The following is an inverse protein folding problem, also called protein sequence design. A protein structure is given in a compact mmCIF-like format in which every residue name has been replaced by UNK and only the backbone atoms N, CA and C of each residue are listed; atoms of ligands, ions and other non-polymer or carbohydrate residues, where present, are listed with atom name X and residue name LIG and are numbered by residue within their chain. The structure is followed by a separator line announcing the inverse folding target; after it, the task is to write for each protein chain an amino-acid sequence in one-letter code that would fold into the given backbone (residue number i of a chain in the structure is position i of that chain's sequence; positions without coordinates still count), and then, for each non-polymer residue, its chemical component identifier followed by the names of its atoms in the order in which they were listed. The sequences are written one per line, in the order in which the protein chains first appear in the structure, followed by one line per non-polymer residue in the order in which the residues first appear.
data_IF_017437529849
#
_entry.id   IF_017437529849
#
_cell.length_a   1.000
_cell.length_b   1.000
_cell.length_c   1.000
_cell.angle_alpha   90.00
_cell.angle_beta   90.00
_cell.angle_gamma   90.00
#
_symmetry.space_group_name_H-M   'P 1'
#
loop_
_entity.id
_entity.type
_entity.pdbx_description
1 polymer ?
#
# COMPACT_ATOMS: atom_id res chain seq x y z
N UNK A 1 -26.93 -10.36 14.33
CA UNK A 1 -26.55 -9.42 13.67
C UNK A 1 -26.42 -9.94 13.18
N UNK A 2 -26.64 -10.78 11.51
CA UNK A 2 -25.75 -11.29 10.72
C UNK A 2 -24.11 -10.72 10.13
N UNK A 3 -22.78 -11.19 9.80
CA UNK A 3 -21.91 -10.87 9.86
C UNK A 3 -22.24 -11.44 8.00
N UNK A 4 -22.59 -10.06 7.23
CA UNK A 4 -22.55 -10.57 5.78
C UNK A 4 -20.75 -11.08 5.45
N UNK A 5 -21.25 -11.93 4.81
CA UNK A 5 -19.86 -12.33 4.21
C UNK A 5 -19.10 -12.19 2.76
N UNK A 6 -18.56 -11.00 2.60
CA UNK A 6 -18.36 -10.66 1.22
C UNK A 6 -17.83 -11.63 0.03
N UNK A 7 -17.69 -12.72 -0.04
CA UNK A 7 -17.37 -13.82 -0.18
C UNK A 7 -16.43 -13.40 -1.73
N UNK A 8 -16.86 -12.45 -2.49
CA UNK A 8 -16.30 -11.89 -3.43
C UNK A 8 -14.88 -11.31 -3.16
N UNK A 9 -14.79 -10.82 -2.02
CA UNK A 9 -13.78 -9.79 -1.44
C UNK A 9 -12.68 -10.86 -1.09
N UNK A 10 -13.10 -11.89 -0.17
CA UNK A 10 -11.88 -12.77 0.21
C UNK A 10 -11.95 -13.85 -0.84
N UNK A 11 -11.96 -14.11 -2.25
CA UNK A 11 -11.78 -14.56 -3.52
C UNK A 11 -10.47 -13.40 -3.77
N UNK A 12 -11.29 -12.19 -4.22
CA UNK A 12 -10.03 -10.91 -5.08
C UNK A 12 -8.70 -10.49 -3.80
N UNK A 13 -8.92 -10.65 -2.59
CA UNK A 13 -7.59 -11.32 -1.48
C UNK A 13 -6.76 -12.08 -2.18
N UNK A 14 -7.55 -13.08 -1.95
CA UNK A 14 -6.59 -14.69 -2.56
C UNK A 14 -5.41 -14.35 -3.35
N UNK A 15 -6.98 -13.63 -4.93
CA UNK A 15 -6.10 -13.85 -5.90
C UNK A 15 -4.81 -12.79 -5.62
N UNK A 16 -5.00 -11.17 -5.72
CA UNK A 16 -3.99 -10.01 -4.92
C UNK A 16 -2.76 -10.60 -4.37
N UNK A 17 -3.20 -11.42 -3.35
CA UNK A 17 -1.70 -12.06 -2.32
C UNK A 17 -1.40 -13.16 -3.24
N UNK A 18 -1.50 -14.03 -4.26
CA UNK A 18 -0.84 -14.98 -4.89
C UNK A 18 -0.15 -14.37 -5.59
N UNK A 19 -0.88 -13.24 -6.40
CA UNK A 19 0.02 -12.44 -7.53
C UNK A 19 1.65 -11.69 -6.71
N UNK A 20 1.41 -11.02 -5.66
CA UNK A 20 2.17 -10.05 -4.55
C UNK A 20 3.07 -11.53 -4.12
N UNK A 21 2.98 -12.25 -3.68
CA UNK A 21 3.65 -13.67 -3.43
C UNK A 21 4.43 -14.23 -4.20
N UNK A 22 3.79 -15.12 -5.41
CA UNK A 22 4.27 -15.07 -6.68
C UNK A 22 5.44 -14.18 -7.18
N UNK A 23 5.30 -12.80 -7.32
CA UNK A 23 5.89 -11.75 -8.09
C UNK A 23 7.42 -11.59 -7.62
N UNK A 24 6.79 -11.69 -5.76
CA UNK A 24 8.39 -11.60 -4.94
C UNK A 24 9.18 -13.00 -5.24
N UNK A 25 8.12 -14.30 -4.97
CA UNK A 25 9.47 -15.54 -4.89
C UNK A 25 10.06 -15.85 -6.51
N UNK A 26 9.44 -15.26 -7.71
CA UNK A 26 9.96 -15.03 -9.04
C UNK A 26 11.54 -14.30 -9.06
N UNK A 27 11.11 -13.40 -8.15
CA UNK A 27 12.16 -12.09 -7.93
C UNK A 27 13.35 -12.71 -7.22
N UNK A 28 13.09 -13.15 -6.39
CA UNK A 28 13.98 -13.96 -5.08
C UNK A 28 14.87 -15.36 -5.90
N UNK A 29 13.83 -15.81 -6.45
CA UNK A 29 14.48 -17.13 -7.43
C UNK A 29 15.67 -16.52 -8.53
N UNK A 30 15.04 -15.32 -9.37
CA UNK A 30 15.61 -15.18 -10.31
C UNK A 30 16.95 -14.13 -9.89
N UNK A 31 16.71 -13.54 -9.11
CA UNK A 31 18.30 -12.92 -8.43
C UNK A 31 18.88 -14.23 -7.89
N UNK A 32 18.77 -15.26 -7.56
CA UNK A 32 19.68 -16.48 -6.82
C UNK A 32 20.41 -16.94 -8.31
N UNK A 33 19.37 -16.59 -9.44
CA UNK A 33 20.28 -17.95 -10.73
C UNK A 33 20.79 -17.32 -11.37
N UNK A 34 20.50 -15.65 -11.50
CA UNK A 34 21.21 -14.92 -12.79
C UNK A 34 20.77 -15.03 -14.01
N UNK A 35 21.36 -14.58 -15.11
CA UNK A 35 20.57 -15.00 -16.62
C UNK A 35 20.61 -16.60 -17.11
N UNK A 36 20.82 -17.61 -15.72
CA UNK A 36 20.84 -18.96 -15.55
C UNK A 36 19.55 -19.44 -15.45
N UNK A 37 18.42 -18.40 -15.35
CA UNK A 37 16.80 -19.06 -15.21
C UNK A 37 16.55 -19.08 -16.43
N UNK A 38 16.95 -19.58 -17.11
CA UNK A 38 15.95 -19.87 -18.31
C UNK A 38 14.81 -20.36 -18.80
N UNK A 39 14.19 -20.88 -17.53
CA UNK A 39 12.76 -22.08 -17.68
C UNK A 39 11.38 -20.84 -17.45
N UNK A 40 11.62 -19.77 -16.88
CA UNK A 40 10.51 -18.63 -16.81
C UNK A 40 11.33 -17.59 -17.80
N UNK A 41 10.45 -17.46 -19.27
CA UNK A 41 10.97 -16.50 -19.51
C UNK A 41 11.07 -15.04 -18.85
N UNK A 42 11.96 -14.14 -19.54
CA UNK A 42 12.01 -13.05 -18.81
C UNK A 42 10.71 -11.76 -18.98
N UNK A 43 9.98 -12.12 -19.88
CA UNK A 43 9.02 -11.49 -19.78
C UNK A 43 7.52 -11.60 -19.34
N UNK A 44 7.90 -13.03 -18.88
CA UNK A 44 6.91 -13.22 -17.93
C UNK A 44 7.21 -12.74 -16.39
N UNK A 45 8.34 -13.00 -15.81
CA UNK A 45 8.86 -12.05 -14.57
C UNK A 45 8.96 -10.89 -14.87
N UNK A 46 9.27 -10.06 -15.94
CA UNK A 46 8.64 -8.51 -16.23
C UNK A 46 7.43 -8.42 -15.91
N UNK A 47 6.22 -9.05 -16.48
CA UNK A 47 5.30 -8.82 -16.80
C UNK A 47 4.67 -8.85 -14.94
N UNK A 48 4.77 -10.03 -14.28
CA UNK A 48 4.69 -10.50 -12.79
C UNK A 48 4.80 -9.51 -12.13
N UNK A 49 6.25 -8.98 -12.29
CA UNK A 49 6.92 -7.66 -11.16
C UNK A 49 5.88 -6.64 -11.45
N UNK A 50 5.38 -5.86 -12.86
CA UNK A 50 4.74 -5.08 -12.78
C UNK A 50 3.44 -5.29 -12.21
N UNK A 51 2.57 -6.46 -12.72
CA UNK A 51 1.62 -6.71 -11.91
C UNK A 51 1.52 -6.58 -10.54
N UNK A 52 2.50 -7.20 -9.90
CA UNK A 52 2.93 -7.01 -8.23
C UNK A 52 2.51 -5.57 -7.62
N UNK A 53 2.96 -4.53 -8.19
CA UNK A 53 3.08 -3.39 -8.46
C UNK A 53 1.93 -2.55 -8.11
N UNK A 54 0.99 -2.85 -9.69
CA UNK A 54 -0.37 -2.68 -9.16
C UNK A 54 -1.25 -3.29 -8.49
N UNK A 55 -0.70 -3.98 -7.71
CA UNK A 55 -1.77 -4.47 -6.39
C UNK A 55 -1.79 -3.95 -4.91
N UNK A 56 -0.71 -2.91 -4.92
CA UNK A 56 -0.23 -2.55 -3.68
C UNK A 56 -1.94 -1.01 -3.70
N UNK A 57 -1.49 -0.50 -4.80
CA UNK A 57 -2.82 0.52 -5.06
C UNK A 57 -4.08 -0.36 -4.92
N UNK A 58 -4.73 -1.55 -5.14
CA UNK A 58 -5.38 -2.26 -5.17
C UNK A 58 -5.79 -2.52 -3.61
N UNK A 59 -4.88 -2.75 -2.63
CA UNK A 59 -4.83 -2.92 -1.44
C UNK A 59 -5.10 -1.61 -0.59
N UNK A 60 -5.00 -0.24 -0.66
CA UNK A 60 -5.32 0.37 -0.35
C UNK A 60 -6.88 1.21 -0.75
N UNK A 61 -7.18 0.99 -1.92
CA UNK A 61 -8.82 1.08 -2.37
C UNK A 61 -9.16 0.34 -1.09
N UNK A 62 -9.00 -1.10 -1.61
CA UNK A 62 -9.53 -2.48 -0.44
C UNK A 62 -9.62 -1.69 0.71
N UNK A 63 -8.82 -1.83 1.43
CA UNK A 63 -8.70 -1.34 3.28
C UNK A 63 -9.63 0.15 3.21
N UNK A 64 -9.24 1.28 2.38
CA UNK A 64 -10.66 2.45 2.14
C UNK A 64 -12.16 1.75 2.18
N UNK A 65 -12.13 0.72 1.60
CA UNK A 65 -13.62 0.11 0.87
C UNK A 65 -13.92 -0.50 2.38
N UNK A 66 -13.24 -1.77 2.86
CA UNK A 66 -13.57 -2.30 3.96
C UNK A 66 -13.90 -1.52 5.58
N UNK A 67 -12.79 -0.10 4.99
CA UNK A 67 -12.75 0.52 6.77
C UNK A 67 -14.13 1.09 7.08
N UNK A 68 -14.79 1.92 5.36
CA UNK A 68 -16.43 2.52 5.19
C UNK A 68 -17.46 1.38 5.29
N UNK A 69 -17.10 0.21 5.24
CA UNK A 69 -18.14 -0.88 4.92
C UNK A 69 -18.28 -0.86 6.42
N UNK A 70 -17.06 -1.47 7.24
CA UNK A 70 -17.38 -1.93 9.08
C UNK A 70 -17.54 -0.48 9.26
N UNK A 71 -17.40 0.89 9.13
CA UNK A 71 -17.48 1.68 10.62
C UNK A 71 -18.22 2.73 10.13
N UNK A 72 -18.95 3.21 9.07
CA UNK A 72 -19.31 4.46 7.81
C UNK A 72 -20.45 4.74 9.30
N UNK A 73 -20.77 3.77 9.53
CA UNK A 73 -22.23 4.08 9.93
C UNK A 73 -21.67 4.28 11.49
N UNK A 74 -20.92 4.14 12.10
CA UNK A 74 -20.73 4.28 13.45
C UNK A 74 -20.24 6.14 13.35
N UNK A 75 -20.55 6.14 14.83
CA UNK A 75 -20.53 7.62 15.14
C UNK A 75 -18.91 7.73 15.31
N UNK A 76 -18.20 8.62 15.32
CA UNK A 76 -16.70 8.01 15.63
C UNK A 76 -16.55 10.17 15.95
N UNK A 77 -17.71 11.02 16.16
CA UNK A 77 -17.33 12.30 17.13
C UNK A 77 -16.17 12.49 17.71
N UNK A 78 -16.65 11.59 19.05
CA UNK A 78 -15.80 11.71 20.26
C UNK A 78 -14.84 10.56 20.27
N UNK A 79 -13.55 11.58 21.02
CA UNK A 79 -12.25 10.71 21.21
C UNK A 79 -12.31 9.19 21.88
N UNK A 80 -13.00 8.86 22.44
CA UNK A 80 -13.05 7.89 22.91
C UNK A 80 -13.31 7.13 21.98
N UNK A 81 -14.90 6.91 21.36
CA UNK A 81 -15.26 6.16 19.99
C UNK A 81 -13.76 6.01 18.86
N UNK A 82 -12.92 7.21 18.98
CA UNK A 82 -11.86 7.41 18.17
C UNK A 82 -10.84 6.55 18.91
N UNK A 83 -10.52 6.23 19.75
CA UNK A 83 -9.20 5.62 20.79
C UNK A 83 -9.76 3.80 20.89
N UNK A 84 -10.93 3.96 20.93
CA UNK A 84 -11.50 2.54 20.73
C UNK A 84 -11.42 2.02 19.29
N UNK A 85 -11.72 2.84 18.37
CA UNK A 85 -11.37 1.92 17.11
C UNK A 85 -9.97 2.40 16.53
N UNK A 86 -9.10 3.02 17.11
CA UNK A 86 -7.58 2.88 17.12
C UNK A 86 -7.24 1.50 17.66
N UNK A 87 -7.57 1.23 18.81
CA UNK A 87 -6.96 0.37 19.97
C UNK A 87 -7.30 -1.27 19.37
N UNK A 88 -8.78 -1.07 18.58
CA UNK A 88 -9.07 -2.97 17.87
C UNK A 88 -8.24 -2.73 16.79
N UNK A 89 -7.98 -1.41 15.96
CA UNK A 89 -7.21 -1.65 14.68
C UNK A 89 -5.71 -2.24 14.70
N UNK A 90 -4.95 -1.28 15.87
CA UNK A 90 -3.57 -1.54 16.26
C UNK A 90 -3.54 -3.45 16.88
N UNK A 91 -4.66 -3.51 17.76
CA UNK A 91 -4.17 -4.68 18.48
C UNK A 91 -4.71 -6.01 17.20
N UNK A 92 -5.38 -5.85 16.11
CA UNK A 92 -5.31 -6.99 15.04
C UNK A 92 -4.46 -7.11 14.46
N UNK A 93 -3.58 -5.91 13.81
CA UNK A 93 -2.39 -6.13 12.90
C UNK A 93 -1.00 -6.12 13.31
N UNK A 94 -0.77 -5.32 14.02
CA UNK A 94 0.31 -5.24 15.18
C UNK A 94 1.23 -6.35 15.42
N UNK A 95 0.24 -7.25 16.13
CA UNK A 95 1.20 -8.46 16.58
C UNK A 95 1.83 -9.31 15.45
N UNK A 96 1.24 -9.51 14.31
CA UNK A 96 1.65 -10.02 13.24
C UNK A 96 2.78 -9.27 12.58
N UNK A 97 2.13 -8.04 12.81
CA UNK A 97 3.34 -7.30 12.06
C UNK A 97 4.71 -7.36 12.46
N UNK A 98 4.69 -6.84 14.20
CA UNK A 98 6.01 -7.01 14.69
C UNK A 98 6.69 -8.39 14.86
N UNK A 99 5.69 -9.34 14.67
CA UNK A 99 6.78 -10.57 14.54
C UNK A 99 7.18 -10.39 13.36
N UNK A 100 6.57 -10.38 12.02
CA UNK A 100 7.09 -10.09 11.11
C UNK A 100 8.57 -9.28 10.60
N UNK A 101 8.00 -8.13 11.22
CA UNK A 101 9.48 -6.98 11.54
C UNK A 101 10.95 -7.24 12.19
N UNK A 102 10.40 -7.97 13.47
CA UNK A 102 11.52 -8.71 13.96
C UNK A 102 12.24 -9.58 13.09
N UNK A 103 11.83 -11.11 12.83
CA UNK A 103 12.05 -12.16 11.92
C UNK A 103 12.56 -11.43 10.83
N UNK A 104 12.10 -10.90 10.02
CA UNK A 104 13.34 -9.93 8.87
C UNK A 104 13.89 -9.26 9.34
N UNK A 105 14.44 -8.52 10.54
CA UNK A 105 15.58 -8.04 11.13
C UNK A 105 16.32 -9.23 11.67
N UNK A 106 16.18 -10.15 12.08
CA UNK A 106 17.09 -11.49 12.27
C UNK A 106 17.28 -11.97 11.55
N UNK A 107 16.51 -12.71 10.45
CA UNK A 107 17.16 -13.34 9.20
C UNK A 107 17.84 -12.25 8.40
N UNK A 108 18.00 -11.23 8.12
CA UNK A 108 19.17 -10.65 7.64
C UNK A 108 20.36 -9.84 8.22
N UNK A 109 20.45 -10.25 9.45
CA UNK A 109 21.48 -10.45 10.31
C UNK A 109 22.93 -10.94 9.37
N UNK A 110 23.93 -10.39 9.88
CA UNK A 110 25.06 -10.75 8.49
C UNK A 110 25.76 -12.27 9.50
N UNK A 111 25.26 -12.77 10.80
CA UNK A 111 25.69 -13.69 11.68
C UNK A 111 24.63 -14.70 11.26
N UNK A 112 23.26 -14.50 10.75
CA UNK A 112 22.11 -15.64 10.99
C UNK A 112 22.27 -16.26 9.25
N UNK A 113 21.92 -14.95 8.05
CA UNK A 113 21.90 -15.55 6.51
C UNK A 113 23.12 -14.75 5.91
N UNK A 114 24.18 -14.54 6.52
CA UNK A 114 25.36 -13.76 5.78
C UNK A 114 25.23 -12.44 4.85
N UNK A 115 24.28 -11.80 5.15
CA UNK A 115 23.39 -10.63 4.13
C UNK A 115 24.28 -9.58 4.68
N UNK A 116 25.14 -8.90 3.48
CA UNK A 116 25.97 -7.68 3.97
C UNK A 116 25.39 -6.62 4.44
N UNK A 117 24.24 -6.20 4.23
CA UNK A 117 23.41 -4.53 4.41
C UNK A 117 23.21 -4.36 5.96
N UNK A 118 23.66 -4.44 6.61
CA UNK A 118 23.92 -4.04 7.90
C UNK A 118 24.51 -3.12 8.41
N UNK A 119 24.22 -1.46 8.31
CA UNK A 119 24.63 -0.44 8.84
C UNK A 119 24.05 0.22 9.54
N UNK A 120 24.28 1.42 10.78
CA UNK A 120 23.60 1.54 11.43
C UNK A 120 22.14 2.79 10.94
N UNK A 121 22.44 3.04 10.43
CA UNK A 121 21.28 3.66 9.53
C UNK A 121 20.01 2.58 9.40
N UNK A 122 20.22 1.97 8.76
CA UNK A 122 19.13 0.37 8.07
C UNK A 122 18.98 0.35 9.53
N UNK A 123 19.60 0.06 10.68
CA UNK A 123 19.01 -0.42 11.76
C UNK A 123 17.95 0.34 12.51
N UNK A 124 18.77 2.14 12.42
CA UNK A 124 17.71 3.34 13.03
C UNK A 124 16.20 2.99 12.31
N UNK A 125 16.50 2.89 11.01
CA UNK A 125 15.04 2.79 10.07
C UNK A 125 14.01 1.17 10.46
N UNK A 126 15.09 0.47 10.36
CA UNK A 126 14.12 -0.57 11.40
C UNK A 126 13.34 -0.64 12.30
N UNK A 127 13.93 -0.29 13.14
CA UNK A 127 13.54 0.50 14.66
C UNK A 127 12.40 1.58 14.64
N UNK A 128 12.55 2.84 13.71
CA UNK A 128 11.53 3.44 13.00
C UNK A 128 10.19 2.18 12.44
N UNK A 129 10.68 1.86 11.75
CA UNK A 129 9.82 0.95 11.04
C UNK A 129 8.77 0.13 12.23
N UNK A 130 9.56 -0.44 13.72
CA UNK A 130 8.87 -1.10 14.81
C UNK A 130 7.60 0.07 15.08
N UNK A 131 7.80 1.21 15.09
CA UNK A 131 6.64 2.06 15.43
C UNK A 131 5.87 2.82 14.33
N UNK A 132 6.13 2.18 13.30
CA UNK A 132 5.38 2.40 11.57
C UNK A 132 5.79 3.88 10.91
N UNK A 133 6.51 4.25 11.66
CA UNK A 133 6.84 5.63 11.08
C UNK A 133 7.60 6.01 9.79
N UNK A 134 8.67 5.37 9.76
CA UNK A 134 9.45 5.60 8.24
C UNK A 134 8.64 6.11 7.16
N UNK A 135 7.00 5.98 6.79
CA UNK A 135 6.52 6.34 6.09
C UNK A 135 6.49 7.79 5.61
N UNK A 136 7.01 8.39 6.60
CA UNK A 136 6.79 9.95 6.57
C UNK A 136 8.33 10.63 6.28
N UNK A 137 9.72 10.16 6.46
CA UNK A 137 10.67 10.67 5.94
C UNK A 137 11.32 10.23 4.64
N UNK A 138 11.33 11.13 4.06
CA UNK A 138 11.89 11.73 2.81
C UNK A 138 13.51 10.98 2.48
N UNK A 139 13.61 10.34 1.48
CA UNK A 139 14.90 10.42 1.48
C UNK A 139 15.71 9.08 1.70
N UNK A 140 14.20 8.00 1.61
CA UNK A 140 14.85 6.35 1.93
C UNK A 140 14.78 5.58 0.79
N UNK A 141 15.47 5.17 -0.14
CA UNK A 141 15.70 3.88 -0.59
C UNK A 141 14.81 2.47 0.04
N UNK A 142 14.47 2.14 -1.16
CA UNK A 142 14.02 0.35 -0.53
C UNK A 142 14.77 -0.66 0.49
N UNK A 143 16.27 -0.01 0.43
CA UNK A 143 17.11 -0.53 1.13
C UNK A 143 16.92 -0.59 2.33
N UNK A 144 16.59 0.10 2.80
CA UNK A 144 16.53 0.53 4.11
C UNK A 144 15.50 -0.55 5.18
N UNK A 145 14.66 -1.21 4.85
CA UNK A 145 13.80 -1.77 5.13
C UNK A 145 13.92 -3.80 5.41
N UNK A 146 14.72 -4.02 6.21
CA UNK A 146 14.60 -5.12 6.28
C UNK A 146 13.27 -6.31 6.06
N UNK A 147 11.97 -5.36 6.24
CA UNK A 147 11.11 -6.49 5.96
C UNK A 147 10.15 -5.38 4.89
N UNK A 148 10.13 -5.99 3.71
CA UNK A 148 10.17 -5.52 2.35
C UNK A 148 8.56 -4.81 2.44
N UNK A 149 7.88 -5.56 2.81
CA UNK A 149 5.92 -4.77 2.93
C UNK A 149 6.14 -3.89 3.73
N UNK A 150 7.22 -3.33 4.91
CA UNK A 150 7.11 -2.89 6.00
C UNK A 150 6.27 -1.32 5.92
N UNK A 151 6.64 -0.99 4.63
CA UNK A 151 6.60 0.77 4.00
C UNK A 151 4.74 0.54 3.87
N UNK A 152 4.62 -0.33 3.53
CA UNK A 152 3.42 -0.41 3.43
C UNK A 152 2.02 -0.88 4.33
N UNK A 153 2.73 -1.42 5.17
CA UNK A 153 2.02 -1.15 6.21
C UNK A 153 1.66 0.30 7.48
N UNK A 154 3.72 0.40 7.26
CA UNK A 154 3.24 1.76 7.79
C UNK A 154 2.41 2.78 6.80
N UNK A 155 2.18 2.70 5.59
CA UNK A 155 1.36 3.74 4.93
C UNK A 155 -0.21 3.16 5.44
N UNK A 156 -0.69 2.31 5.38
CA UNK A 156 -1.74 1.33 6.33
C UNK A 156 -2.41 2.23 7.11
N UNK A 157 -1.08 2.47 8.31
CA UNK A 157 -1.91 2.47 9.15
C UNK A 157 -1.98 4.06 9.71
N UNK A 158 -1.09 4.73 8.98
CA UNK A 158 -1.74 6.19 9.00
C UNK A 158 -2.96 6.69 8.33
N UNK A 159 -3.31 5.66 7.25
CA UNK A 159 -4.45 6.06 6.41
C UNK A 159 -5.90 5.59 7.72
N UNK A 160 -5.00 4.63 8.33
CA UNK A 160 -6.27 4.14 9.27
C UNK A 160 -6.25 5.47 10.60
N UNK A 161 -5.60 5.84 10.64
CA UNK A 161 -4.96 6.92 11.96
C UNK A 161 -5.94 7.84 11.00
N UNK A 162 -5.82 8.75 10.11
CA UNK A 162 -7.25 9.33 9.82
C UNK A 162 -8.50 9.08 9.45
N UNK A 163 -8.88 7.94 8.93
CA UNK A 163 -10.28 7.52 8.49
C UNK A 163 -11.01 8.40 9.64
N UNK A 164 -10.95 8.03 10.66
CA UNK A 164 -12.03 8.92 11.87
C UNK A 164 -12.58 10.22 11.32
N UNK A 165 -11.39 10.82 10.84
CA UNK A 165 -11.85 12.56 10.67
C UNK A 165 -12.63 12.24 8.66
N UNK A 166 -11.75 11.50 8.05
CA UNK A 166 -12.51 11.43 6.80
C UNK A 166 -13.84 10.42 6.40
N UNK A 167 -14.27 9.91 8.08
CA UNK A 167 -15.57 8.80 7.62
C UNK A 167 -17.11 10.27 7.10
N UNK A 168 -16.74 11.19 7.95
CA UNK A 168 -17.88 12.02 7.77
C UNK A 168 -18.02 12.78 6.27
N UNK A 169 -16.85 13.47 5.78
CA UNK A 169 -16.45 14.54 4.88
C UNK A 169 -17.20 13.43 3.47
N UNK A 170 -16.30 11.89 3.98
CA UNK A 170 -16.68 11.27 2.67
C UNK A 170 -17.56 10.88 2.61
N UNK A 171 -18.70 10.31 3.31
CA UNK A 171 -20.41 10.48 2.91
C UNK A 171 -20.94 11.21 2.76
N UNK A 172 -20.56 12.30 3.69
CA UNK A 172 -21.36 13.71 2.44
C UNK A 172 -21.36 13.73 1.24
N UNK A 173 -19.77 14.00 1.13
CA UNK A 173 -19.44 14.24 -0.58
C UNK A 173 -20.09 13.75 -1.50
N UNK A 174 -20.48 11.91 -1.20
CA UNK A 174 -20.41 10.86 -1.65
C UNK A 174 -22.06 10.44 -1.85
N UNK A 175 -22.86 10.30 -1.15
CA UNK A 175 -23.77 10.02 -0.61
C UNK A 175 -25.37 10.46 -1.70
N UNK A 176 -25.04 11.44 -2.42
CA UNK A 176 -26.18 11.84 -2.85
C UNK A 176 -25.94 12.48 -4.22
N UNK A 177 -24.53 11.48 -4.38
CA UNK A 177 -24.08 11.85 -5.90
C UNK A 177 -24.76 10.93 -7.04
N UNK A 178 -25.16 12.03 -8.25
CA UNK A 178 -25.42 11.09 -9.65
C UNK A 178 -24.11 10.34 -10.19
N UNK A 179 -24.81 9.46 -10.95
CA UNK A 179 -23.54 8.57 -11.37
C UNK A 179 -22.63 9.34 -12.21
N UNK A 180 -22.62 10.66 -12.98
CA UNK A 180 -21.70 10.99 -13.53
C UNK A 180 -21.34 12.17 -12.85
N UNK A 181 -21.36 12.53 -11.72
CA UNK A 181 -20.86 13.37 -10.75
C UNK A 181 -19.65 12.61 -9.65
N UNK A 182 -20.42 11.15 -9.32
CA UNK A 182 -19.46 10.38 -8.48
C UNK A 182 -18.58 9.56 -9.67
N UNK A 183 -18.49 9.31 -11.19
CA UNK A 183 -17.57 9.08 -11.50
C UNK A 183 -16.17 10.06 -12.17
N UNK A 184 -16.86 11.05 -12.18
CA UNK A 184 -15.90 12.02 -12.28
C UNK A 184 -14.94 12.64 -10.73
N UNK A 185 -15.67 12.45 -9.57
CA UNK A 185 -14.85 12.49 -8.72
C UNK A 185 -13.84 11.70 -8.74
N UNK A 186 -13.78 10.34 -9.14
CA UNK A 186 -13.35 8.88 -8.79
C UNK A 186 -12.21 9.32 -9.72
N UNK A 187 -12.87 9.53 -11.36
CA UNK A 187 -10.94 9.78 -12.12
C UNK A 187 -10.66 11.38 -11.21
N UNK A 188 -11.09 12.26 -10.85
CA UNK A 188 -9.96 12.83 -10.16
C UNK A 188 -9.63 12.68 -9.27
N UNK A 189 -9.75 11.75 -8.36
CA UNK A 189 -8.43 11.06 -7.27
C UNK A 189 -7.93 10.20 -7.74
N UNK A 190 -8.32 9.53 -8.67
CA UNK A 190 -7.35 8.62 -9.62
C UNK A 190 -6.31 9.70 -9.71
N UNK A 191 -6.33 10.41 -10.64
CA UNK A 191 -5.64 11.58 -11.48
C UNK A 191 -4.75 11.94 -10.20
N UNK A 192 -5.36 13.01 -9.51
CA UNK A 192 -4.85 13.05 -7.64
C UNK A 192 -3.42 11.92 -7.36
N UNK A 193 -3.86 11.10 -7.18
CA UNK A 193 -2.99 9.79 -6.98
C UNK A 193 -1.88 9.52 -7.72
N UNK A 194 -1.85 9.72 -9.58
CA UNK A 194 -1.18 9.01 -10.08
C UNK A 194 0.22 10.91 -10.25
N UNK A 195 -0.55 11.76 -9.37
CA UNK A 195 0.14 13.28 -10.37
C UNK A 195 1.60 13.43 -8.89
N UNK A 196 1.76 12.66 -7.76
CA UNK A 196 3.48 12.67 -7.54
C UNK A 196 4.22 11.99 -8.27
N UNK A 197 3.77 11.00 -8.85
CA UNK A 197 4.14 9.80 -9.60
C UNK A 197 4.95 10.32 -11.11
N UNK A 198 3.54 11.11 -11.79
CA UNK A 198 3.90 12.13 -12.83
C UNK A 198 4.61 13.09 -12.72
N UNK A 199 5.13 13.92 -11.85
CA UNK A 199 5.57 15.14 -11.53
C UNK A 199 7.22 14.39 -10.95
N UNK A 200 7.10 13.49 -10.26
CA UNK A 200 8.88 12.54 -10.25
C UNK A 200 9.44 12.64 -11.47
N UNK A 201 8.49 11.78 -12.49
CA UNK A 201 8.79 11.75 -13.75
C UNK A 201 9.25 13.00 -14.84
N UNK A 202 8.49 13.49 -14.48
CA UNK A 202 8.80 14.74 -15.06
C UNK A 202 9.77 15.72 -14.76
N UNK A 203 10.05 15.69 -13.20
CA UNK A 203 11.48 16.35 -12.92
C UNK A 203 12.88 15.06 -13.52
N UNK A 204 12.61 14.53 -14.31
CA UNK A 204 13.63 13.53 -14.74
C UNK A 204 14.29 13.93 -15.47
N UNK A 205 15.52 14.09 -15.45
CA UNK A 205 16.48 14.47 -16.67
C UNK A 205 16.05 13.26 -17.64
N UNK A 206 16.66 13.89 -19.06
CA UNK A 206 16.41 13.27 -19.84
C UNK A 206 17.55 11.50 -20.06
N UNK A 207 18.56 11.56 -19.70
CA UNK A 207 19.49 10.58 -19.41
C UNK A 207 18.51 9.77 -18.30
N UNK A 208 17.54 10.26 -17.47
CA UNK A 208 17.20 9.43 -16.96
C UNK A 208 15.94 8.22 -16.96
N UNK A 209 15.58 8.64 -18.34
CA UNK A 209 14.48 7.48 -19.20
C UNK A 209 15.38 6.65 -19.63
N UNK A 210 16.44 6.86 -19.94
CA UNK A 210 17.54 5.88 -20.31
C UNK A 210 17.82 4.54 -19.00
N UNK A 211 17.15 4.92 -17.55
CA UNK A 211 17.58 4.20 -16.40
C UNK A 211 16.22 3.86 -16.16
N UNK A 212 15.06 4.05 -16.78
CA UNK A 212 14.11 3.29 -16.23
C UNK A 212 14.58 1.69 -17.03
N UNK A 213 14.76 1.75 -18.32
CA UNK A 213 15.07 0.54 -18.61
C UNK A 213 16.22 -0.40 -17.44
N UNK A 214 17.24 0.67 -16.44
CA UNK A 214 17.95 0.07 -15.68
C UNK A 214 17.55 -0.28 -14.38
N UNK A 215 16.45 0.47 -14.01
CA UNK A 215 15.50 0.17 -12.92
C UNK A 215 14.70 -1.78 -12.73
N UNK A 216 14.60 -1.66 -14.53
CA UNK A 216 13.91 -3.18 -14.81
C UNK A 216 15.66 -4.14 -13.82
N UNK A 217 16.30 -3.90 -13.90
CA UNK A 217 17.94 -4.64 -13.93
C UNK A 217 18.38 -4.38 -12.97
N UNK A 218 18.41 -3.05 -12.29
CA UNK A 218 18.72 -3.46 -10.38
C UNK A 218 19.33 -2.54 -10.11
N UNK A 219 20.70 -2.02 -11.10
CA UNK A 219 21.59 -1.28 -11.15
C UNK A 219 21.95 0.18 -10.16
N UNK A 220 20.82 0.54 -9.85
CA UNK A 220 21.60 1.82 -9.62
C UNK A 220 20.47 2.80 -7.76
N UNK A 221 20.23 1.22 -7.04
CA UNK A 221 19.50 1.32 -5.95
C UNK A 221 19.79 2.83 -4.49
N UNK A 222 20.71 3.14 -4.78
CA UNK A 222 21.27 4.53 -4.27
C UNK A 222 21.22 5.87 -5.33
N UNK A 223 20.37 6.08 -6.67
CA UNK A 223 19.88 7.10 -6.82
C UNK A 223 19.10 8.29 -6.34
N UNK A 224 19.50 9.12 -5.78
CA UNK A 224 18.33 10.27 -5.65
C UNK A 224 16.93 9.80 -5.98
N UNK A 225 16.82 9.94 -7.41
CA UNK A 225 15.70 9.38 -7.95
C UNK A 225 15.17 8.18 -7.17
N UNK A 226 15.85 6.83 -7.11
CA UNK A 226 15.03 5.54 -6.30
C UNK A 226 14.72 6.26 -4.93
N UNK A 227 15.43 7.08 -4.37
CA UNK A 227 15.34 7.46 -2.69
C UNK A 227 13.48 8.29 -3.32
N UNK A 228 13.67 9.22 -4.01
CA UNK A 228 12.47 10.57 -4.28
C UNK A 228 11.13 9.49 -4.55
N UNK A 229 11.35 8.37 -5.69
CA UNK A 229 10.48 7.74 -5.76
C UNK A 229 9.62 6.37 -5.01
N UNK A 230 10.47 6.45 -4.18
CA UNK A 230 10.20 5.58 -2.54
C UNK A 230 9.47 6.32 -1.36
N UNK A 231 10.07 7.75 -1.24
CA UNK A 231 9.30 8.89 -0.76
C UNK A 231 7.74 8.69 -0.92
N UNK A 232 7.76 9.09 -2.54
CA UNK A 232 6.33 9.12 -2.88
C UNK A 232 5.55 7.93 -2.63
N UNK A 233 6.07 6.85 -3.08
CA UNK A 233 5.24 5.42 -3.00
C UNK A 233 4.99 5.22 -1.83
N UNK A 234 5.45 5.46 -0.30
CA UNK A 234 5.62 5.26 0.68
C UNK A 234 4.74 6.11 1.69
N UNK A 235 4.32 7.55 1.21
CA UNK A 235 3.74 8.78 1.85
C UNK A 235 2.89 8.77 2.08
N UNK A 236 1.81 9.01 2.90
CA UNK A 236 0.74 8.06 3.52
C UNK A 236 -0.23 9.33 2.36
N UNK A 237 0.02 10.51 2.58
CA UNK A 237 -0.77 11.67 1.50
C UNK A 237 -0.69 11.25 0.03
N UNK A 238 0.37 10.90 0.01
CA UNK A 238 0.19 10.30 -1.59
C UNK A 238 -1.04 9.09 -2.11
N UNK A 239 -0.75 8.44 -1.07
CA UNK A 239 -1.73 7.19 -0.69
C UNK A 239 -3.27 7.81 -0.66
N UNK A 240 -3.93 8.41 0.27
CA UNK A 240 -5.08 9.39 0.53
C UNK A 240 -6.00 9.31 -0.39
N UNK A 241 -5.95 9.34 -1.67
CA UNK A 241 -6.58 9.55 -3.35
C UNK A 241 -7.20 7.90 -3.15
N UNK A 242 -6.18 7.06 -2.83
CA UNK A 242 -6.44 5.85 -3.01
C UNK A 242 -7.42 5.57 -2.21
N UNK A 243 -7.15 5.44 -1.01
CA UNK A 243 -8.02 5.27 0.05
C UNK A 243 -9.22 5.42 0.45
N UNK A 244 -9.51 6.79 -0.39
CA UNK A 244 -10.63 7.65 -0.57
C UNK A 244 -11.82 6.89 -1.09
N UNK A 245 -11.42 6.38 -2.69
CA UNK A 245 -11.51 5.65 -3.60
C UNK A 245 -12.07 4.24 -3.48
N UNK A 246 -12.08 3.74 -2.50
CA UNK A 246 -12.04 2.81 -1.61
C UNK A 246 -13.61 3.18 -0.95
N UNK A 247 -13.04 4.15 -0.29
CA UNK A 247 -14.50 4.91 0.88
C UNK A 247 -15.66 4.95 0.32
N UNK A 248 -15.36 5.94 -0.88
CA UNK A 248 -16.49 6.09 -1.60
C UNK A 248 -17.74 5.13 -2.28
N UNK A 249 -16.63 4.00 -2.64
CA UNK A 249 -17.08 2.86 -2.78
C UNK A 249 -18.26 2.44 -2.07
N UNK A 250 -17.54 2.19 -1.15
CA UNK A 250 -18.33 1.64 0.14
C UNK A 250 -19.77 2.39 0.03
N UNK A 251 -19.65 3.88 0.05
CA UNK A 251 -20.67 4.43 0.17
C UNK A 251 -21.57 4.54 -0.85
N UNK A 252 -21.29 4.19 -2.00
CA UNK A 252 -22.07 3.98 -3.04
C UNK A 252 -22.51 2.31 -2.96
N UNK A 253 -22.11 1.84 -3.00
CA UNK A 253 -22.58 0.09 -2.81
C UNK A 253 -23.61 0.35 -1.71
N UNK A 254 -23.56 0.75 -0.27
CA UNK A 254 -24.44 1.23 0.43
C UNK A 254 -25.59 1.78 0.40
N UNK A 255 -26.11 3.11 -0.24
CA UNK A 255 -26.90 3.61 -0.77
C UNK A 255 -27.58 3.04 -1.80
N UNK A 256 -26.94 2.24 -2.81
CA UNK A 256 -27.94 1.12 -3.37
C UNK A 256 -28.76 0.23 -2.80
N UNK A 257 -27.86 -0.74 -1.76
CA UNK A 257 -28.83 -1.60 -1.51
C UNK A 257 -29.81 -0.96 -0.60
N UNK A 258 -29.90 0.33 0.10
CA UNK A 258 -31.04 0.82 1.24
C UNK A 258 -32.27 1.01 -0.06
N UNK A 259 -31.91 1.41 -1.30
CA UNK A 259 -33.27 1.66 -2.26
C UNK A 259 -33.48 0.19 -2.53
N UNK A 260 -33.17 -1.01 -2.91
CA UNK A 260 -33.46 -2.25 -2.94
C UNK A 260 -34.32 -2.84 -1.80
N UNK A 261 -33.98 -2.66 -0.84
CA UNK A 261 -34.76 -3.05 0.20
C UNK A 261 -35.98 -2.56 0.43
N UNK A 262 -36.54 -1.08 0.04
CA UNK A 262 -37.53 -0.72 -0.10
C UNK A 262 -38.42 -1.21 -0.58
N UNK A 263 -38.26 -1.19 -2.27
CA UNK A 263 -39.02 -1.51 -3.04
C UNK A 263 -39.58 -3.01 -3.22
#
# INVERSE_FOLDING_TARGET
GGRVELNAISGVRFWATLSLVSAHAVESLWIAQGDEAAWLKRDTCSWLKRSSKDMVSFYFVLAGFTMAWGYMSRDMDSWEARLSYWRRRLARFYPDYFISMVAGMIVKMPQVMGCRSYDTMALFYNILGLILLPSWFMGLGAAGFMNGPAWFMGTLFWLWILFPWLAKPVKSLFSEDTSTSFLLKILALYALSLLPFTLTLAASSPGTLRTLNADLFGTDEDSAWHRLRWTVKAFPPARLPEFIIGMALAVRVRTVSDYTEIG
#
